data_IF_866568328663
#
_entry.id   IF_866568328663
#
_cell.length_a   1.000
_cell.length_b   1.000
_cell.length_c   1.000
_cell.angle_alpha   90.00
_cell.angle_beta   90.00
_cell.angle_gamma   90.00
#
_symmetry.space_group_name_H-M   'P 1'
#
loop_
_entity.id
_entity.type
_entity.pdbx_description
1 polymer ?
#
# COMPACT_ATOMS: atom_id res chain seq x y z
N UNK A 1 -17.81 3.38 -21.16
CA UNK A 1 -19.03 4.40 -20.59
C UNK A 1 -18.64 5.99 -21.57
N UNK A 2 -19.96 6.24 -22.36
CA UNK A 2 -19.54 7.74 -22.47
C UNK A 2 -19.01 8.76 -21.41
N UNK A 3 -18.19 9.79 -21.22
CA UNK A 3 -17.84 10.79 -20.90
C UNK A 3 -18.44 11.88 -20.45
N UNK A 4 -18.90 12.08 -19.35
CA UNK A 4 -20.00 12.96 -18.75
C UNK A 4 -19.49 14.37 -18.57
N UNK A 5 -18.05 14.33 -18.92
CA UNK A 5 -17.73 16.12 -18.88
C UNK A 5 -16.90 16.41 -17.70
N UNK A 6 -17.28 15.28 -16.96
CA UNK A 6 -15.92 15.85 -15.29
C UNK A 6 -14.69 15.55 -15.78
N UNK A 7 -14.22 16.28 -14.37
CA UNK A 7 -12.67 15.57 -14.86
C UNK A 7 -12.01 14.22 -13.90
N UNK A 8 -13.10 13.27 -13.35
CA UNK A 8 -13.10 12.44 -12.54
C UNK A 8 -13.55 11.03 -13.51
N UNK A 9 -12.10 9.86 -13.72
CA UNK A 9 -12.96 8.60 -14.32
C UNK A 9 -12.70 7.79 -13.47
N UNK A 10 -13.83 6.77 -13.21
CA UNK A 10 -13.93 5.59 -11.98
C UNK A 10 -13.74 4.61 -13.12
N UNK A 11 -13.09 3.58 -12.64
CA UNK A 11 -13.06 2.12 -13.19
C UNK A 11 -12.81 0.91 -12.02
N UNK A 12 -13.70 -0.01 -12.30
CA UNK A 12 -13.89 -0.93 -11.37
C UNK A 12 -14.03 -2.07 -11.66
N UNK A 13 -12.36 -3.03 -11.01
CA UNK A 13 -12.44 -3.59 -11.71
C UNK A 13 -12.08 -5.07 -10.43
N UNK A 14 -12.18 -6.30 -10.96
CA UNK A 14 -12.74 -7.24 -10.09
C UNK A 14 -11.53 -8.29 -10.44
N UNK A 15 -10.39 -8.03 -9.22
CA UNK A 15 -8.82 -9.04 -9.02
C UNK A 15 -9.14 -10.09 -8.91
N UNK A 16 -10.28 -10.33 -8.11
CA UNK A 16 -11.14 -11.78 -8.49
C UNK A 16 -11.72 -13.10 -9.24
N UNK A 17 -11.55 -12.17 -10.51
CA UNK A 17 -11.74 -13.04 -10.93
C UNK A 17 -11.46 -14.08 -12.30
N UNK A 18 -11.98 -15.01 -12.38
CA UNK A 18 -11.40 -16.63 -13.25
C UNK A 18 -11.23 -15.83 -14.57
N UNK A 19 -10.55 -16.60 -15.10
CA UNK A 19 -10.13 -16.05 -16.75
C UNK A 19 -11.38 -16.52 -17.62
N UNK A 20 -11.96 -17.49 -16.94
CA UNK A 20 -13.49 -17.66 -17.99
C UNK A 20 -14.52 -17.14 -17.63
N UNK A 21 -14.51 -15.95 -16.58
CA UNK A 21 -15.21 -15.03 -16.59
C UNK A 21 -15.68 -14.15 -17.42
N UNK A 22 -16.72 -12.92 -17.76
CA UNK A 22 -17.24 -11.73 -18.00
C UNK A 22 -16.44 -10.71 -17.54
N UNK A 23 -15.96 -10.81 -15.74
CA UNK A 23 -15.36 -10.29 -15.09
C UNK A 23 -13.56 -9.80 -14.97
N UNK A 24 -12.86 -10.84 -16.24
CA UNK A 24 -11.90 -11.29 -16.03
C UNK A 24 -11.24 -9.78 -17.35
N UNK A 25 -10.46 -9.28 -16.55
CA UNK A 25 -9.74 -8.08 -17.24
C UNK A 25 -7.62 -8.06 -17.60
N UNK A 26 -7.71 -9.43 -17.66
CA UNK A 26 -6.18 -9.71 -17.89
C UNK A 26 -5.35 -9.65 -16.69
N UNK A 27 -5.96 -10.34 -15.23
CA UNK A 27 -4.84 -9.77 -14.15
C UNK A 27 -3.87 -11.25 -14.08
N UNK A 28 -2.45 -10.47 -14.13
CA UNK A 28 -1.42 -11.68 -14.20
C UNK A 28 -1.72 -12.00 -12.41
N UNK A 29 -1.09 -13.41 -12.29
CA UNK A 29 -1.40 -13.69 -10.95
C UNK A 29 -0.22 -14.69 -10.84
N UNK A 30 0.83 -13.93 -9.71
CA UNK A 30 2.32 -14.74 -9.32
C UNK A 30 1.08 -16.03 -8.48
N UNK A 31 1.29 -16.91 -8.86
CA UNK A 31 1.76 -18.19 -8.14
C UNK A 31 2.53 -18.49 -6.82
N UNK A 32 3.22 -17.92 -6.80
CA UNK A 32 4.11 -18.26 -5.61
C UNK A 32 3.66 -17.01 -4.66
N UNK A 33 3.27 -16.22 -4.80
CA UNK A 33 3.00 -14.68 -3.56
C UNK A 33 1.79 -14.29 -3.58
N UNK A 34 0.99 -15.21 -4.18
CA UNK A 34 -0.54 -15.03 -4.70
C UNK A 34 -0.79 -13.23 -4.74
N UNK A 35 0.11 -12.78 -5.52
CA UNK A 35 -0.49 -11.45 -5.71
C UNK A 35 -0.76 -11.52 -7.15
N UNK A 36 -1.54 -10.41 -7.44
CA UNK A 36 -2.34 -10.15 -8.52
C UNK A 36 -2.45 -8.37 -8.93
N UNK A 37 -1.70 -8.83 -10.30
CA UNK A 37 -1.45 -7.83 -10.77
C UNK A 37 -2.24 -7.11 -12.40
N UNK A 38 -2.75 -5.61 -12.49
CA UNK A 38 -3.39 -5.53 -13.49
C UNK A 38 -2.98 -3.86 -14.33
N UNK A 39 -2.11 -4.26 -15.56
CA UNK A 39 -1.73 -3.03 -16.18
C UNK A 39 -3.08 -2.05 -17.04
N UNK A 40 -3.23 -0.95 -16.10
CA UNK A 40 -3.94 0.05 -16.84
C UNK A 40 -3.47 0.70 -17.47
N UNK A 41 -3.75 1.55 -18.70
CA UNK A 41 -3.07 1.92 -19.96
C UNK A 41 -4.39 3.81 -19.94
N UNK A 42 -3.82 4.73 -19.55
CA UNK A 42 -4.75 6.10 -19.86
C UNK A 42 -4.37 6.41 -21.11
N UNK A 43 -5.21 6.21 -21.79
CA UNK A 43 -5.00 6.98 -23.02
C UNK A 43 -6.16 7.99 -23.26
N UNK A 44 -5.45 8.75 -24.14
CA UNK A 44 -5.75 10.48 -24.82
C UNK A 44 -6.51 10.31 -25.76
N UNK A 45 -7.52 10.51 -26.26
CA UNK A 45 -8.24 10.19 -27.48
C UNK A 45 -7.48 10.60 -28.65
N UNK A 46 -7.96 9.74 -29.59
CA UNK A 46 -6.81 10.10 -30.71
C UNK A 46 -6.56 11.27 -31.44
N UNK A 47 -7.58 11.78 -31.15
CA UNK A 47 -8.02 13.45 -31.90
C UNK A 47 -7.63 14.66 -31.33
N UNK A 48 -6.74 14.23 -29.88
CA UNK A 48 -5.76 15.34 -29.11
C UNK A 48 -4.83 15.03 -29.03
N UNK A 49 -3.85 15.27 -29.71
CA UNK A 49 -2.37 14.05 -30.17
C UNK A 49 -1.47 15.30 -29.12
N UNK A 50 -1.92 16.01 -27.93
CA UNK A 50 -1.21 16.96 -27.21
C UNK A 50 -0.44 16.34 -26.12
N UNK A 51 -0.90 14.94 -25.81
CA UNK A 51 -0.30 14.32 -24.59
C UNK A 51 -0.06 12.79 -24.43
N UNK A 52 0.88 11.85 -24.13
CA UNK A 52 1.53 10.98 -23.98
C UNK A 52 0.29 10.02 -22.96
N UNK A 53 0.48 8.51 -23.41
CA UNK A 53 -0.42 7.72 -22.36
C UNK A 53 0.27 7.36 -21.48
N UNK A 54 -0.49 7.05 -20.25
CA UNK A 54 0.07 7.12 -19.07
C UNK A 54 -0.42 5.49 -18.94
N UNK A 55 0.80 4.46 -18.05
CA UNK A 55 0.72 3.21 -17.78
C UNK A 55 0.79 3.02 -16.12
N UNK A 56 -0.06 2.77 -15.80
CA UNK A 56 0.08 2.27 -14.60
C UNK A 56 0.10 0.47 -13.91
N UNK A 57 0.49 -0.04 -12.90
CA UNK A 57 0.34 -1.23 -12.69
C UNK A 57 0.03 -1.42 -11.45
N UNK A 58 -1.26 -2.12 -11.00
CA UNK A 58 -2.05 -2.08 -10.04
C UNK A 58 -1.51 -3.60 -9.11
N UNK A 59 -1.10 -3.51 -8.09
CA UNK A 59 -0.93 -5.11 -7.56
C UNK A 59 -1.53 -5.29 -6.39
N UNK A 60 -2.30 -5.95 -6.00
CA UNK A 60 -2.94 -6.18 -4.23
C UNK A 60 -2.45 -8.25 -4.35
N UNK A 61 -1.66 -8.02 -3.47
CA UNK A 61 -1.31 -9.27 -3.00
C UNK A 61 -2.27 -9.59 -1.12
N UNK A 62 -1.97 -10.82 -0.69
CA UNK A 62 -1.91 -10.86 0.67
C UNK A 62 -0.86 -10.38 1.50
N UNK A 63 -1.62 -9.52 2.44
CA UNK A 63 -0.81 -8.48 3.38
C UNK A 63 0.08 -9.80 4.60
N UNK A 64 1.35 -9.57 3.99
CA UNK A 64 2.26 -9.82 4.71
C UNK A 64 3.09 -10.84 3.59
N UNK A 65 4.27 -11.88 3.95
CA UNK A 65 5.55 -12.30 3.46
C UNK A 65 5.32 -13.82 3.86
N UNK A 66 6.12 -14.75 3.21
CA UNK A 66 6.06 -15.96 3.45
C UNK A 66 7.38 -16.07 4.37
N UNK A 67 7.16 -17.01 5.90
CA UNK A 67 8.42 -17.33 6.51
C UNK A 67 9.32 -18.25 6.11
N UNK A 68 10.20 -18.70 6.68
CA UNK A 68 11.12 -20.01 6.79
C UNK A 68 10.19 -21.60 7.06
N UNK A 69 9.43 -20.74 7.78
CA UNK A 69 8.35 -22.14 7.89
C UNK A 69 7.24 -22.24 7.04
N UNK A 70 7.24 -21.48 5.70
CA UNK A 70 6.13 -21.04 4.88
C UNK A 70 4.97 -21.18 5.61
N UNK A 71 4.83 -20.37 6.49
CA UNK A 71 4.05 -19.26 7.24
C UNK A 71 3.50 -18.01 6.46
N UNK A 72 2.16 -17.35 6.59
CA UNK A 72 2.19 -16.15 6.46
C UNK A 72 2.45 -15.83 7.73
N UNK A 73 3.65 -14.36 7.05
CA UNK A 73 4.03 -13.70 8.24
C UNK A 73 3.17 -11.94 7.78
N UNK A 74 2.69 -11.51 8.78
CA UNK A 74 2.05 -10.42 8.36
C UNK A 74 2.51 -9.10 9.38
N UNK A 75 2.86 -7.89 8.49
CA UNK A 75 3.68 -6.76 9.09
C UNK A 75 2.56 -5.77 9.56
N UNK A 76 2.43 -5.00 10.78
CA UNK A 76 1.75 -4.93 11.68
C UNK A 76 2.17 -3.36 12.51
N UNK A 77 1.50 -1.55 12.19
CA UNK A 77 2.01 -0.82 12.85
C UNK A 77 1.19 -0.84 14.51
N UNK A 78 1.83 -0.81 15.78
CA UNK A 78 1.22 -0.64 16.90
C UNK A 78 1.71 0.44 17.56
N UNK A 79 0.98 1.48 18.36
CA UNK A 79 0.90 2.56 19.19
C UNK A 79 1.48 2.07 20.51
N UNK A 80 2.39 3.06 21.12
CA UNK A 80 3.17 2.79 22.48
C UNK A 80 3.48 3.74 23.34
N UNK A 81 2.54 4.07 24.62
CA UNK A 81 2.85 5.11 25.35
C UNK A 81 3.62 4.85 26.43
N UNK A 82 4.68 5.12 26.93
CA UNK A 82 5.84 4.49 27.59
C UNK A 82 5.81 2.95 28.12
N UNK A 83 6.19 2.87 26.69
CA UNK A 83 6.14 1.07 26.45
C UNK A 83 5.39 0.07 26.43
N UNK A 84 3.57 0.52 26.80
CA UNK A 84 2.97 0.02 26.96
C UNK A 84 2.08 0.08 25.49
N UNK A 85 1.63 -0.70 24.88
CA UNK A 85 0.51 -0.70 23.64
C UNK A 85 -0.55 0.31 24.44
N UNK A 86 -1.10 0.71 23.07
CA UNK A 86 -2.55 1.79 23.24
C UNK A 86 -2.88 1.69 22.03
N UNK A 87 -4.02 1.85 21.75
CA UNK A 87 -5.39 1.71 20.78
C UNK A 87 -5.94 2.92 20.31
N UNK A 88 -5.57 4.14 21.32
CA UNK A 88 -6.01 5.63 20.92
C UNK A 88 -4.70 6.53 21.13
N UNK A 89 -4.80 7.63 21.20
CA UNK A 89 -3.87 9.08 20.58
C UNK A 89 -4.56 10.08 20.90
N UNK A 90 -3.46 10.67 21.95
CA UNK A 90 -4.41 11.99 22.79
C UNK A 90 -3.62 12.84 22.05
N UNK A 91 -3.95 14.42 20.91
CA UNK A 91 -2.95 15.28 20.63
C UNK A 91 -2.34 15.71 21.72
N UNK A 92 -0.82 16.35 21.57
CA UNK A 92 0.11 16.71 22.49
C UNK A 92 1.09 16.17 23.03
N UNK A 93 0.30 14.03 22.67
CA UNK A 93 1.41 13.76 23.88
C UNK A 93 1.91 12.57 22.61
N UNK A 94 3.33 12.78 23.42
CA UNK A 94 4.41 11.26 22.58
C UNK A 94 4.06 10.19 22.43
N UNK A 95 4.06 9.47 21.13
CA UNK A 95 3.82 8.18 21.13
C UNK A 95 4.79 7.43 20.33
N UNK A 96 5.39 5.90 20.70
CA UNK A 96 6.41 5.74 19.75
C UNK A 96 5.68 4.67 18.64
N UNK A 97 6.00 4.57 17.59
CA UNK A 97 5.40 3.60 16.32
C UNK A 97 6.46 2.72 16.88
N UNK A 98 5.81 1.73 16.42
CA UNK A 98 6.34 -0.26 15.84
C UNK A 98 5.83 -1.14 14.96
N UNK A 99 6.55 -1.21 14.30
CA UNK A 99 6.27 -2.12 13.60
C UNK A 99 6.76 -3.54 13.32
N UNK A 100 5.52 -4.74 14.21
CA UNK A 100 5.89 -5.78 14.36
C UNK A 100 5.50 -6.73 13.43
N UNK A 101 6.45 -7.94 12.71
CA UNK A 101 6.11 -8.99 12.16
C UNK A 101 5.35 -9.92 13.16
N UNK A 102 4.41 -10.73 12.73
CA UNK A 102 3.40 -11.80 13.20
C UNK A 102 4.51 -13.20 12.68
N UNK A 103 4.95 -14.01 13.70
CA UNK A 103 5.21 -15.07 13.71
C UNK A 103 7.12 -15.01 13.08
N UNK A 104 7.73 -13.96 13.74
CA UNK A 104 8.83 -13.60 12.83
C UNK A 104 9.85 -14.69 12.76
N UNK A 105 10.92 -15.59 12.58
CA UNK A 105 11.63 -16.07 12.42
C UNK A 105 13.03 -15.48 12.05
N UNK A 106 14.23 -16.11 12.08
CA UNK A 106 15.64 -15.73 12.45
C UNK A 106 16.14 -15.17 11.28
N UNK A 107 15.46 -14.88 10.07
CA UNK A 107 16.01 -15.25 9.00
C UNK A 107 15.37 -13.48 7.74
N UNK A 108 14.05 -13.43 8.37
CA UNK A 108 13.19 -12.09 7.79
C UNK A 108 12.88 -11.08 8.77
N UNK A 109 13.62 -10.07 8.34
CA UNK A 109 13.36 -8.83 9.36
C UNK A 109 12.67 -7.92 8.48
N UNK A 110 12.61 -6.81 8.91
CA UNK A 110 11.62 -5.46 8.27
C UNK A 110 12.36 -4.06 8.41
N UNK A 111 12.49 -3.30 7.56
CA UNK A 111 12.75 -1.94 7.71
C UNK A 111 11.95 -1.46 7.18
N UNK A 112 11.52 0.14 7.94
CA UNK A 112 10.53 0.83 7.22
C UNK A 112 11.13 1.50 6.47
N UNK A 113 10.46 1.58 5.63
CA UNK A 113 10.86 2.49 4.18
C UNK A 113 10.73 3.80 4.09
N UNK A 114 9.66 4.19 4.46
CA UNK A 114 8.85 5.46 4.42
C UNK A 114 8.07 5.70 5.51
N UNK A 115 7.69 6.91 5.67
CA UNK A 115 6.24 6.74 6.78
C UNK A 115 5.49 7.73 6.46
N UNK A 116 4.03 8.22 6.49
CA UNK A 116 3.46 9.39 5.95
C UNK A 116 2.33 9.44 7.26
N UNK A 117 1.89 10.32 7.94
CA UNK A 117 0.94 10.73 8.82
C UNK A 117 -0.04 11.68 8.07
N UNK A 118 -1.55 11.48 8.04
CA UNK A 118 -2.34 12.33 7.02
C UNK A 118 -3.60 12.14 7.76
N UNK A 119 -4.26 13.25 7.64
CA UNK A 119 -5.36 13.83 8.64
C UNK A 119 -6.67 13.56 7.54
N UNK A 120 -7.64 13.74 7.65
CA UNK A 120 -9.23 13.80 7.42
C UNK A 120 -9.33 14.87 6.54
N UNK A 121 -8.59 15.93 6.65
CA UNK A 121 -8.14 17.42 6.10
C UNK A 121 -7.59 17.20 4.95
N UNK A 122 -6.72 16.12 4.35
CA UNK A 122 -5.45 15.90 3.79
C UNK A 122 -4.72 16.77 3.93
N UNK A 123 -4.30 16.72 5.16
CA UNK A 123 -2.75 17.93 5.36
C UNK A 123 -2.32 16.24 5.68
N UNK A 124 -0.89 16.34 5.30
CA UNK A 124 0.17 15.07 5.53
C UNK A 124 1.51 15.56 5.81
N UNK A 125 2.29 14.81 7.12
CA UNK A 125 2.99 14.75 7.52
C UNK A 125 4.29 13.89 7.20
N UNK A 126 5.55 14.02 6.78
CA UNK A 126 6.42 12.89 6.35
C UNK A 126 6.83 12.76 8.30
N UNK A 127 6.87 11.35 8.13
CA UNK A 127 8.10 10.89 9.54
C UNK A 127 9.33 10.22 9.43
N UNK A 128 8.70 9.89 7.80
CA UNK A 128 10.02 9.05 7.30
C UNK A 128 10.83 9.27 5.93
N UNK A 129 11.89 9.69 5.56
CA UNK A 129 11.68 9.95 4.40
C UNK A 129 11.58 8.71 3.09
N UNK A 130 12.28 8.73 2.06
CA UNK A 130 12.23 7.76 1.09
C UNK A 130 13.43 6.66 1.53
N UNK A 131 14.61 6.91 2.22
CA UNK A 131 15.58 6.38 2.29
C UNK A 131 15.79 5.52 3.33
N UNK A 132 14.15 5.58 4.37
CA UNK A 132 14.22 5.11 5.48
C UNK A 132 15.03 5.54 6.83
N UNK A 133 15.16 7.12 6.77
CA UNK A 133 15.34 8.08 7.29
C UNK A 133 14.66 8.51 8.57
N UNK A 134 14.37 8.85 9.87
CA UNK A 134 13.30 9.65 10.41
C UNK A 134 13.35 11.64 10.12
N UNK A 135 13.16 11.51 9.91
CA UNK A 135 12.66 13.50 10.18
C UNK A 135 13.10 13.91 11.50
N UNK A 136 12.15 13.54 12.40
CA UNK A 136 12.37 13.81 13.74
C UNK A 136 12.62 12.20 14.35
N UNK A 137 14.14 12.26 14.41
CA UNK A 137 14.23 10.96 15.27
C UNK A 137 13.81 10.24 16.72
N UNK A 138 12.84 11.05 17.07
CA UNK A 138 11.65 10.50 18.13
C UNK A 138 10.79 9.98 17.59
N UNK A 139 10.32 9.76 16.29
CA UNK A 139 8.81 8.93 16.10
C UNK A 139 8.83 7.94 15.64
N UNK A 140 10.44 7.39 15.63
CA UNK A 140 10.37 5.71 15.27
C UNK A 140 11.80 5.28 16.39
N UNK A 141 11.36 4.42 16.88
CA UNK A 141 12.60 3.42 17.43
C UNK A 141 12.45 1.76 17.21
#
# INVERSE_FOLDING_TARGET
>A
SYGNGSNQAKLSVNLLAKDDSNQYCGIFINNKTDERSLPIAVRIHKTLELADDKFYVITCGKAGFKNTKDEISIVTIKLFENGKRVTETVYGRPYTLRAQISKPDETYSIRVKSCIAFDRFNNSAQLIDDRGCPLDPSVIS
#
